data_IF_041937985909
#
_entry.id   IF_041937985909
#
_cell.length_a   1.000
_cell.length_b   1.000
_cell.length_c   1.000
_cell.angle_alpha   90.00
_cell.angle_beta   90.00
_cell.angle_gamma   90.00
#
_symmetry.space_group_name_H-M   'P 1'
#
loop_
_entity.id
_entity.type
_entity.pdbx_description
1 polymer ?
#
# COMPACT_ATOMS: atom_id res chain seq x y z
N UNK A 1 16.20 31.80 -30.16
CA UNK A 1 14.77 31.92 -29.45
C UNK A 1 14.60 30.84 -29.91
N UNK A 2 13.66 30.57 -29.09
CA UNK A 2 13.03 29.20 -29.13
C UNK A 2 11.83 29.22 -29.19
N UNK A 3 11.79 28.87 -30.79
CA UNK A 3 10.30 28.88 -31.39
C UNK A 3 9.21 27.31 -31.15
N UNK A 4 8.09 27.17 -30.22
CA UNK A 4 7.50 26.21 -30.60
C UNK A 4 6.48 26.59 -29.33
N UNK A 5 4.97 26.07 -29.18
CA UNK A 5 4.56 25.48 -27.99
C UNK A 5 4.04 24.47 -27.56
N UNK A 6 4.04 24.50 -25.81
CA UNK A 6 3.20 23.33 -25.62
C UNK A 6 2.38 22.46 -26.14
N UNK A 7 1.93 21.47 -26.34
CA UNK A 7 2.68 20.35 -26.11
C UNK A 7 3.79 19.78 -27.50
N UNK A 8 4.03 20.97 -28.08
CA UNK A 8 4.88 20.37 -29.07
C UNK A 8 6.21 20.29 -28.67
N UNK A 9 6.49 21.58 -28.02
CA UNK A 9 8.03 21.60 -27.85
C UNK A 9 7.84 21.13 -26.08
N UNK A 10 8.88 21.06 -25.05
CA UNK A 10 8.86 20.24 -24.24
C UNK A 10 10.65 20.48 -24.08
N UNK A 11 10.59 21.10 -22.93
CA UNK A 11 12.33 21.76 -22.51
C UNK A 11 12.66 20.61 -21.52
N UNK A 12 13.49 19.50 -22.02
CA UNK A 12 13.79 18.29 -21.25
C UNK A 12 15.10 18.44 -20.38
N UNK A 13 15.85 19.35 -20.65
CA UNK A 13 17.47 19.46 -20.53
C UNK A 13 17.70 19.31 -18.81
N UNK A 14 17.02 19.98 -18.46
CA UNK A 14 16.62 19.24 -16.40
C UNK A 14 16.38 17.66 -16.06
N UNK A 15 15.72 17.43 -16.74
CA UNK A 15 15.60 15.60 -16.35
C UNK A 15 16.42 14.46 -17.18
N UNK A 16 17.96 15.48 -18.07
CA UNK A 16 18.56 14.37 -18.57
C UNK A 16 19.63 13.78 -17.70
N UNK A 17 20.52 14.66 -16.79
CA UNK A 17 21.06 13.83 -15.53
C UNK A 17 20.38 13.96 -14.25
N UNK A 18 20.94 12.88 -13.47
CA UNK A 18 20.55 12.54 -12.15
C UNK A 18 20.21 14.01 -11.20
N UNK A 19 21.39 14.63 -11.08
CA UNK A 19 21.62 15.68 -10.40
C UNK A 19 20.73 16.88 -10.76
N UNK A 20 20.37 17.34 -11.81
CA UNK A 20 19.58 18.00 -12.50
C UNK A 20 18.10 18.01 -12.18
N UNK A 21 17.73 16.62 -12.67
CA UNK A 21 16.29 15.65 -11.83
C UNK A 21 16.04 16.36 -10.02
N UNK A 22 16.88 16.16 -9.40
CA UNK A 22 17.39 16.23 -7.96
C UNK A 22 17.02 17.49 -7.86
N UNK A 23 17.56 18.57 -8.30
CA UNK A 23 17.55 19.98 -8.05
C UNK A 23 16.32 20.62 -8.50
N UNK A 24 15.45 20.24 -9.29
CA UNK A 24 14.31 20.61 -9.99
C UNK A 24 13.26 19.72 -9.73
N UNK A 25 13.46 18.76 -8.64
CA UNK A 25 12.47 18.18 -8.13
C UNK A 25 11.56 18.93 -7.04
N UNK A 26 10.31 19.19 -7.08
CA UNK A 26 9.10 19.60 -6.35
C UNK A 26 8.77 18.63 -5.44
N UNK A 27 8.90 17.63 -5.45
CA UNK A 27 8.17 16.63 -4.28
C UNK A 27 8.91 15.02 -3.98
N UNK A 28 9.08 15.13 -3.03
CA UNK A 28 9.97 13.86 -2.26
C UNK A 28 8.98 12.87 -1.71
N UNK A 29 9.75 11.82 -1.96
CA UNK A 29 8.91 10.46 -1.09
C UNK A 29 9.85 9.92 -0.10
N UNK A 30 9.08 10.06 1.29
CA UNK A 30 9.71 9.39 2.37
C UNK A 30 8.81 8.61 2.82
N UNK A 31 9.28 7.17 3.84
CA UNK A 31 8.63 6.27 4.40
C UNK A 31 7.32 7.01 5.05
N UNK A 32 7.40 8.50 5.53
CA UNK A 32 5.98 8.88 6.47
C UNK A 32 5.00 9.40 5.37
N UNK A 33 5.09 8.88 4.21
CA UNK A 33 4.07 9.29 3.36
C UNK A 33 3.28 7.93 2.98
N UNK A 34 3.64 7.15 3.82
CA UNK A 34 3.33 5.56 3.10
C UNK A 34 2.48 4.97 4.28
N UNK A 35 1.31 4.51 3.82
CA UNK A 35 0.18 3.43 4.64
C UNK A 35 0.53 1.89 4.04
N UNK A 36 0.96 0.96 5.03
CA UNK A 36 0.91 -0.46 4.66
C UNK A 36 -0.44 -1.00 4.77
N UNK A 37 -0.87 -1.35 3.53
CA UNK A 37 -2.13 -2.40 3.54
C UNK A 37 -1.52 -3.92 4.28
N UNK A 38 -1.85 -3.89 4.83
CA UNK A 38 -1.94 -5.80 5.54
C UNK A 38 -3.44 -6.52 5.37
N UNK A 39 -3.38 -7.52 4.52
CA UNK A 39 -4.62 -8.33 4.21
C UNK A 39 -4.32 -9.72 5.22
N UNK A 40 -5.72 -9.43 5.98
CA UNK A 40 -6.11 -10.92 7.04
C UNK A 40 -6.67 -11.51 6.47
N UNK A 41 -6.42 -13.36 6.69
CA UNK A 41 -6.95 -14.52 6.83
C UNK A 41 -7.42 -14.93 8.16
N UNK A 42 -8.79 -15.76 7.91
CA UNK A 42 -8.99 -16.60 9.30
C UNK A 42 -8.31 -17.77 9.31
N UNK A 43 -8.12 -18.25 10.57
CA UNK A 43 -7.07 -19.24 10.83
C UNK A 43 -5.54 -18.90 12.04
N UNK A 44 -4.85 -20.29 11.68
CA UNK A 44 -4.07 -19.95 12.60
C UNK A 44 -2.88 -19.93 11.86
N UNK A 45 -1.72 -19.40 12.05
CA UNK A 45 0.06 -19.48 11.60
C UNK A 45 -0.10 -19.94 9.64
N UNK A 46 -0.64 -19.13 9.25
CA UNK A 46 -1.16 -18.99 7.79
C UNK A 46 -0.63 -18.09 7.20
N UNK A 47 -0.37 -18.39 5.39
CA UNK A 47 0.44 -17.30 5.02
C UNK A 47 -0.38 -18.26 3.30
N UNK A 48 -1.03 -17.14 2.89
CA UNK A 48 -1.67 -17.40 1.40
C UNK A 48 -1.97 -16.03 0.26
N UNK A 49 -1.11 -16.63 -1.04
CA UNK A 49 -0.55 -15.77 -1.56
C UNK A 49 -1.80 -15.06 -2.67
N UNK A 50 -1.51 -14.14 -3.27
CA UNK A 50 -3.17 -13.18 -3.34
C UNK A 50 -2.45 -13.39 -4.73
N UNK A 51 -2.92 -14.08 -5.65
CA UNK A 51 -3.09 -14.52 -7.29
C UNK A 51 -2.69 -13.13 -7.83
N UNK A 52 -3.75 -12.26 -8.07
CA UNK A 52 -4.10 -10.97 -8.76
C UNK A 52 -3.02 -9.93 -8.21
N UNK A 53 -1.89 -10.36 -7.22
CA UNK A 53 -1.05 -9.39 -6.50
C UNK A 53 -0.14 -10.00 -5.77
N UNK A 54 1.09 -10.46 -7.37
CA UNK A 54 2.64 -10.89 -6.97
C UNK A 54 3.42 -10.35 -5.96
N UNK A 55 3.53 -11.33 -5.46
CA UNK A 55 4.53 -10.73 -4.04
C UNK A 55 3.75 -10.51 -2.94
N UNK A 56 1.99 -10.34 -2.62
CA UNK A 56 1.84 -9.74 -1.32
C UNK A 56 0.75 -11.26 -1.17
N UNK A 57 0.56 -11.11 0.00
CA UNK A 57 -0.24 -12.64 1.01
C UNK A 57 -0.82 -11.83 1.82
N UNK A 58 -2.01 -12.42 2.12
CA UNK A 58 -3.17 -12.72 2.97
C UNK A 58 -2.23 -13.27 4.56
N UNK A 59 -2.22 -12.96 5.99
CA UNK A 59 -1.62 -13.48 6.81
C UNK A 59 -2.78 -13.59 8.09
N UNK A 60 -2.75 -14.84 8.77
CA UNK A 60 -4.12 -14.46 10.37
C UNK A 60 -3.06 -13.72 10.80
N UNK A 61 -3.84 -13.76 11.80
CA UNK A 61 -3.74 -12.32 12.87
C UNK A 61 -2.47 -12.62 13.89
N UNK A 62 -2.12 -13.75 14.28
CA UNK A 62 -0.75 -14.35 14.77
C UNK A 62 0.49 -13.95 14.29
N UNK A 63 0.66 -14.12 12.82
CA UNK A 63 1.72 -12.95 11.97
C UNK A 63 1.60 -11.59 11.63
N UNK A 64 0.72 -10.79 12.12
CA UNK A 64 0.60 -9.66 11.66
C UNK A 64 1.61 -8.79 12.29
N UNK A 65 1.83 -9.32 14.24
CA UNK A 65 3.10 -8.25 14.61
C UNK A 65 4.43 -8.33 13.61
N UNK A 66 4.69 -9.41 13.11
CA UNK A 66 6.53 -9.40 12.25
C UNK A 66 5.78 -8.77 11.50
N UNK A 67 5.37 -8.41 10.58
CA UNK A 67 4.99 -7.04 9.68
C UNK A 67 4.57 -5.86 10.05
N UNK A 68 4.02 -5.67 11.01
CA UNK A 68 4.53 -4.37 12.06
C UNK A 68 5.65 -4.21 12.15
N UNK A 69 6.29 -4.88 12.85
CA UNK A 69 7.74 -4.79 13.04
C UNK A 69 8.54 -4.42 11.64
N UNK A 70 8.16 -5.44 10.36
CA UNK A 70 8.95 -4.66 9.54
C UNK A 70 8.73 -3.40 8.68
N UNK A 71 7.63 -3.13 9.49
CA UNK A 71 6.97 -1.81 8.83
C UNK A 71 7.86 -0.03 9.63
N UNK A 72 7.66 -0.73 10.95
CA UNK A 72 8.32 -0.26 11.64
C UNK A 72 9.95 0.02 11.44
N UNK A 73 10.55 -0.68 11.46
CA UNK A 73 11.88 -0.94 11.06
C UNK A 73 12.28 0.00 9.91
N UNK A 74 10.91 -0.22 8.74
CA UNK A 74 11.16 1.26 8.00
C UNK A 74 10.86 2.70 7.54
N UNK A 75 10.40 2.79 8.84
CA UNK A 75 10.10 3.88 9.20
C UNK A 75 8.52 3.93 8.96
N UNK A 76 7.69 3.16 8.38
CA UNK A 76 6.20 3.63 7.93
C UNK A 76 5.31 3.59 9.19
N UNK A 77 4.26 4.80 9.19
CA UNK A 77 3.63 5.24 10.40
C UNK A 77 2.67 4.56 10.80
N UNK A 78 1.37 4.18 9.46
CA UNK A 78 0.62 3.57 9.85
C UNK A 78 0.34 2.29 8.98
N UNK A 79 -0.40 1.24 9.26
CA UNK A 79 -0.67 -0.02 8.59
C UNK A 79 -2.41 0.45 8.31
N UNK A 80 -3.28 -0.47 7.51
CA UNK A 80 -3.92 -0.47 7.59
C UNK A 80 -5.07 -2.03 7.48
N UNK A 81 -5.58 -2.31 8.05
CA UNK A 81 -6.13 -3.94 7.77
C UNK A 81 -7.47 -4.33 7.07
N UNK A 82 -6.78 -4.93 5.97
CA UNK A 82 -8.07 -5.56 5.00
C UNK A 82 -8.29 -7.19 5.40
N UNK A 83 -9.35 -7.55 5.97
CA UNK A 83 -9.97 -9.08 6.05
C UNK A 83 -10.35 -9.71 4.86
N UNK A 84 -10.25 -10.50 4.84
CA UNK A 84 -11.02 -11.98 3.62
C UNK A 84 -12.25 -12.02 4.31
N UNK A 85 -13.28 -11.55 4.68
CA UNK A 85 -14.75 -11.77 4.61
C UNK A 85 -15.13 -13.13 4.24
N UNK A 86 -15.63 -14.15 4.55
CA UNK A 86 -16.29 -15.19 4.24
C UNK A 86 -17.03 -14.74 2.79
N UNK A 87 -17.56 -15.47 1.58
CA UNK A 87 -18.84 -14.75 1.04
C UNK A 87 -19.86 -14.68 2.02
N UNK A 88 -20.30 -15.90 2.66
CA UNK A 88 -21.55 -16.21 3.28
C UNK A 88 -21.94 -15.61 4.35
N UNK A 89 -20.71 -14.01 4.64
CA UNK A 89 -20.74 -13.46 5.61
C UNK A 89 -21.32 -11.92 5.06
N UNK A 90 -20.91 -11.71 4.00
CA UNK A 90 -21.49 -10.53 2.62
C UNK A 90 -22.56 -10.77 2.61
N UNK A 91 -23.19 -9.05 2.42
CA UNK A 91 -24.63 -8.89 2.06
C UNK A 91 -24.66 -7.52 1.78
N UNK A 92 -25.74 -7.17 1.18
CA UNK A 92 -25.69 -5.31 0.12
C UNK A 92 -25.61 -4.59 1.28
N UNK A 93 -26.23 -4.69 2.80
CA UNK A 93 -26.10 -3.95 4.01
C UNK A 93 -24.33 -3.92 4.71
N UNK A 94 -23.72 -5.09 4.11
CA UNK A 94 -22.35 -4.98 5.13
C UNK A 94 -22.34 -5.41 6.22
N UNK A 95 -23.16 -6.14 6.93
CA UNK A 95 -23.53 -6.14 8.22
C UNK A 95 -22.37 -6.80 9.25
N UNK A 96 -21.35 -7.31 8.17
CA UNK A 96 -20.34 -8.13 8.77
C UNK A 96 -18.94 -6.96 9.69
N UNK A 97 -19.45 -5.95 9.32
CA UNK A 97 -19.10 -4.80 9.65
C UNK A 97 -19.33 -4.01 10.69
N UNK A 98 -20.16 -4.65 11.52
CA UNK A 98 -20.99 -3.91 12.41
C UNK A 98 -20.74 -5.31 13.50
N UNK A 99 -20.56 -6.31 13.39
CA UNK A 99 -19.72 -7.60 14.29
C UNK A 99 -18.62 -6.96 15.29
N UNK A 100 -18.95 -6.83 16.08
CA UNK A 100 -17.48 -6.51 17.25
C UNK A 100 -16.58 -7.94 17.46
N UNK A 101 -17.37 -9.13 16.83
CA UNK A 101 -16.21 -10.51 16.60
C UNK A 101 -16.00 -10.56 15.34
N UNK A 102 -15.68 -9.82 14.43
CA UNK A 102 -15.26 -9.87 12.80
C UNK A 102 -13.55 -9.63 13.55
N UNK A 103 -12.81 -10.03 11.85
CA UNK A 103 -11.66 -10.57 12.02
C UNK A 103 -10.79 -9.40 11.99
N UNK A 104 -11.11 -8.09 12.02
CA UNK A 104 -10.56 -7.06 12.49
C UNK A 104 -10.55 -6.64 14.09
N UNK A 105 -11.54 -6.42 14.52
CA UNK A 105 -12.27 -6.26 16.00
C UNK A 105 -11.48 -6.88 16.54
#
# INVERSE_FOLDING_TARGET
>A
MITGKYPNLRLRRNRKESWTRRLVQENTLSPNDFILPIFLIDGSNKKESISTMPGVFRYTINRVSQIVDKAIKKGIPMVALFPKTKNTLKNDLGTESLNENNLVC
#
